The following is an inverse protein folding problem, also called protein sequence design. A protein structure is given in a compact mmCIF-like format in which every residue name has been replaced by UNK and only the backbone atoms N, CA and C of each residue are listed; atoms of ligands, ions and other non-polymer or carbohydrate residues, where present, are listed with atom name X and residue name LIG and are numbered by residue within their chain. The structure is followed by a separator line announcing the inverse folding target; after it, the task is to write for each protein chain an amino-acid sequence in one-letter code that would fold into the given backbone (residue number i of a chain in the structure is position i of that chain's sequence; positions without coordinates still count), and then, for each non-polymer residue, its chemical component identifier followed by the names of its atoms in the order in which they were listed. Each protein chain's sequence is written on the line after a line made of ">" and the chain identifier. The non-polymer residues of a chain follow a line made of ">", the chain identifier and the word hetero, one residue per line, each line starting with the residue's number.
data_IF_574948680145
#
_entry.id   IF_574948680145
#
_cell.length_a   1.000
_cell.length_b   1.000
_cell.length_c   1.000
_cell.angle_alpha   90.00
_cell.angle_beta   90.00
_cell.angle_gamma   90.00
#
_symmetry.space_group_name_H-M   'P 1'
#
loop_
_entity.id
_entity.type
_entity.pdbx_description
1 polymer ?
#
# COMPACT_ATOMS: atom_id res chain seq x y z
N UNK A 1 -14.09 -8.74 14.78
CA UNK A 1 -12.87 -7.70 14.40
C UNK A 1 -11.54 -7.94 14.69
N UNK A 2 -11.66 -8.87 15.70
CA UNK A 2 -10.01 -9.22 16.62
C UNK A 2 -9.62 -10.58 16.82
N UNK A 3 -10.40 -11.41 15.42
CA UNK A 3 -9.83 -12.79 15.43
C UNK A 3 -8.86 -12.98 14.74
N UNK A 4 -7.84 -14.20 15.00
CA UNK A 4 -6.18 -14.20 13.54
C UNK A 4 -7.37 -14.19 12.47
N UNK A 5 -6.65 -14.08 11.31
CA UNK A 5 -7.38 -13.99 9.47
C UNK A 5 -6.95 -15.34 9.16
N UNK A 6 -7.27 -16.24 8.92
CA UNK A 6 -7.04 -17.52 8.73
C UNK A 6 -7.32 -17.63 6.74
N UNK A 7 -6.28 -16.87 5.84
CA UNK A 7 -6.19 -16.71 4.64
C UNK A 7 -4.98 -17.30 3.85
N UNK A 8 -4.63 -17.85 3.36
CA UNK A 8 -3.57 -18.60 2.59
C UNK A 8 -3.74 -18.96 1.45
N UNK A 9 -2.82 -18.37 0.48
CA UNK A 9 -3.06 -18.24 -0.88
C UNK A 9 -1.34 -18.67 -1.50
N UNK A 10 -0.96 -19.47 -2.62
CA UNK A 10 0.01 -19.52 -2.95
C UNK A 10 0.39 -18.24 -4.02
N UNK A 11 -0.96 -17.96 -4.96
CA UNK A 11 0.17 -16.74 -5.54
C UNK A 11 -1.28 -15.42 -5.61
N UNK A 12 0.34 -14.09 -5.14
CA UNK A 12 -0.31 -13.02 -4.64
C UNK A 12 -0.18 -12.07 -5.63
N UNK A 13 -1.44 -11.21 -6.18
CA UNK A 13 -1.26 -10.37 -6.88
C UNK A 13 -1.46 -8.74 -5.76
N UNK A 14 -0.27 -8.11 -5.72
CA UNK A 14 -1.05 -6.55 -4.71
C UNK A 14 -0.58 -5.86 -5.87
N UNK A 15 -1.50 -5.38 -6.02
CA UNK A 15 -2.41 -4.19 -6.67
C UNK A 15 -1.90 -3.01 -6.24
N UNK A 16 -1.70 -2.02 -6.47
CA UNK A 16 -1.14 -0.64 -6.20
C UNK A 16 -2.27 0.41 -6.53
N UNK A 17 -2.34 1.54 -6.42
CA UNK A 17 -2.85 2.43 -7.01
C UNK A 17 -2.50 3.31 -7.73
N UNK A 18 -1.03 3.53 -8.45
CA UNK A 18 -0.17 4.45 -9.42
C UNK A 18 -0.91 4.88 -10.51
N UNK A 19 -1.19 6.06 -10.89
CA UNK A 19 -1.07 6.28 -12.62
C UNK A 19 -0.52 5.28 -13.34
N UNK A 20 0.64 4.89 -13.05
CA UNK A 20 1.56 3.90 -14.09
C UNK A 20 1.01 2.39 -14.32
N UNK A 21 -0.23 2.15 -14.00
CA UNK A 21 -1.24 1.08 -14.23
C UNK A 21 -1.88 1.44 -15.64
N UNK A 22 -2.28 2.40 -15.56
CA UNK A 22 -2.93 2.86 -16.97
C UNK A 22 -2.27 2.27 -18.01
N UNK A 23 -2.92 1.94 -19.02
CA UNK A 23 -2.73 1.52 -20.01
C UNK A 23 -1.59 0.42 -20.22
N UNK A 24 -1.57 -0.19 -18.65
CA UNK A 24 -0.72 -2.01 -19.35
C UNK A 24 -1.31 -2.72 -19.31
N UNK A 25 -2.77 -2.83 -19.66
CA UNK A 25 -3.36 -3.96 -20.48
C UNK A 25 -3.29 -5.61 -19.51
N UNK A 26 -2.70 -5.36 -18.01
CA UNK A 26 -2.68 -6.80 -17.33
C UNK A 26 -3.87 -7.25 -15.91
N UNK A 27 -4.90 -6.05 -16.23
CA UNK A 27 -5.90 -6.62 -15.75
C UNK A 27 -6.55 -8.24 -15.84
N UNK A 28 -6.56 -8.85 -16.61
CA UNK A 28 -6.50 -10.42 -16.77
C UNK A 28 -5.39 -11.28 -16.54
N UNK A 29 -3.74 -10.67 -16.30
CA UNK A 29 -2.80 -11.48 -15.38
C UNK A 29 -3.41 -11.51 -13.82
N UNK A 30 -3.55 -9.97 -13.41
CA UNK A 30 -3.84 -9.73 -11.88
C UNK A 30 -4.93 -11.02 -11.30
N UNK A 31 -5.73 -10.78 -11.99
CA UNK A 31 -7.48 -11.71 -11.91
C UNK A 31 -6.86 -12.91 -11.67
N UNK A 32 -5.91 -13.83 -12.66
CA UNK A 32 -5.45 -14.77 -12.67
C UNK A 32 -4.91 -15.42 -11.31
N UNK A 33 -4.64 -14.34 -10.29
CA UNK A 33 -3.72 -15.12 -8.99
C UNK A 33 -4.87 -15.44 -8.18
N UNK A 34 -4.52 -16.36 -7.03
CA UNK A 34 -5.27 -16.53 -6.10
C UNK A 34 -6.19 -15.64 -5.28
N UNK A 35 -4.99 -14.46 -4.61
CA UNK A 35 -5.51 -13.50 -4.02
C UNK A 35 -4.82 -12.52 -4.41
N UNK A 36 -5.54 -11.37 -4.77
CA UNK A 36 -5.81 -9.92 -5.36
C UNK A 36 -5.95 -9.11 -3.93
N UNK A 37 -4.74 -8.36 -3.95
CA UNK A 37 -4.74 -7.62 -2.87
C UNK A 37 -4.71 -6.03 -3.36
N UNK A 38 -5.67 -5.29 -2.48
CA UNK A 38 -5.96 -3.64 -3.06
C UNK A 38 -5.67 -2.92 -1.72
N UNK A 39 -5.53 -1.32 -2.32
CA UNK A 39 -5.54 -0.94 -0.61
C UNK A 39 -6.47 0.40 -1.03
N UNK A 40 -7.14 0.78 0.40
CA UNK A 40 -8.00 1.81 0.49
C UNK A 40 -8.59 2.06 -0.39
N UNK A 41 -9.45 2.84 -1.22
CA UNK A 41 -10.15 2.98 -2.15
C UNK A 41 -9.84 2.94 -3.87
N UNK A 42 -8.81 2.19 -3.64
CA UNK A 42 -8.44 2.00 -5.43
C UNK A 42 -9.85 1.03 -6.21
N UNK A 43 -10.40 1.99 -6.95
CA UNK A 43 -11.27 1.39 -7.62
C UNK A 43 -11.10 0.16 -8.53
N UNK A 44 -11.95 -0.75 -9.38
CA UNK A 44 -11.92 -1.30 -10.26
C UNK A 44 -12.87 -1.25 -11.27
N UNK A 45 -13.85 -0.56 -11.32
CA UNK A 45 -14.90 -0.05 -12.10
C UNK A 45 -14.23 0.93 -13.24
N UNK A 46 -14.66 0.47 -14.23
CA UNK A 46 -13.59 1.67 -15.57
C UNK A 46 -12.25 1.23 -15.61
N UNK A 47 -11.69 0.50 -15.20
CA UNK A 47 -10.18 -0.04 -14.89
C UNK A 47 -9.90 -1.12 -15.25
N UNK A 48 -10.87 -2.29 -15.30
CA UNK A 48 -10.39 -3.68 -15.40
C UNK A 48 -9.92 -4.35 -16.65
N UNK A 49 -9.29 -3.46 -17.69
CA UNK A 49 -8.33 -3.62 -18.62
C UNK A 49 -7.03 -3.90 -17.99
N UNK A 50 -6.53 -2.38 -16.86
CA UNK A 50 -5.36 -2.27 -16.34
C UNK A 50 -5.24 -2.66 -15.34
N UNK A 51 -6.21 -2.90 -14.27
CA UNK A 51 -6.02 -3.39 -12.53
C UNK A 51 -6.96 -4.52 -12.32
N UNK A 52 -7.34 -5.21 -13.53
CA UNK A 52 -8.42 -6.24 -12.93
C UNK A 52 -9.94 -6.48 -12.78
N UNK A 53 -10.96 -6.79 -11.88
CA UNK A 53 -12.18 -6.93 -11.28
C UNK A 53 -11.96 -7.75 -10.22
N UNK A 54 -11.14 -8.58 -9.81
CA UNK A 54 -11.13 -9.45 -8.97
C UNK A 54 -10.84 -8.31 -7.60
N UNK A 55 -11.27 -8.36 -6.11
CA UNK A 55 -10.39 -7.96 -4.90
C UNK A 55 -10.73 -9.43 -3.77
N UNK A 56 -9.64 -10.22 -3.63
CA UNK A 56 -9.88 -11.40 -2.01
C UNK A 56 -9.14 -10.11 -1.05
N UNK A 57 -8.68 -9.39 -1.08
CA UNK A 57 -8.30 -8.74 0.30
C UNK A 57 -8.22 -7.16 0.15
N UNK A 58 -8.41 -6.35 1.11
CA UNK A 58 -8.39 -4.69 0.88
C UNK A 58 -7.89 -4.21 1.67
N UNK A 59 -6.59 -3.82 2.05
CA UNK A 59 -6.32 -3.27 3.56
C UNK A 59 -6.60 -1.56 3.35
N UNK A 60 -7.31 -1.17 4.41
CA UNK A 60 -7.70 0.28 4.56
C UNK A 60 -7.14 1.22 5.40
N UNK A 61 -6.72 2.15 5.32
CA UNK A 61 -6.10 2.80 6.19
C UNK A 61 -7.33 3.51 7.27
N UNK A 62 -6.97 4.09 8.33
CA UNK A 62 -8.43 4.60 8.56
C UNK A 62 -8.65 6.15 8.40
N UNK A 63 -8.21 6.97 7.61
CA UNK A 63 -7.71 8.03 6.85
C UNK A 63 -8.68 7.49 5.49
N UNK A 64 -8.47 7.00 5.56
CA UNK A 64 -9.51 5.91 3.56
C UNK A 64 -11.18 5.33 4.36
N UNK A 65 -10.87 5.03 5.57
CA UNK A 65 -12.37 4.45 5.86
C UNK A 65 -13.85 5.16 5.59
N UNK A 66 -13.88 6.45 5.50
CA UNK A 66 -14.80 7.16 4.99
C UNK A 66 -14.92 6.83 3.12
N UNK A 67 -14.33 7.03 2.80
CA UNK A 67 -14.19 6.94 1.49
C UNK A 67 -14.31 5.37 0.82
N UNK A 68 -14.09 4.16 1.72
CA UNK A 68 -14.45 3.03 1.33
C UNK A 68 -15.54 2.89 1.72
N UNK A 69 -16.14 3.50 2.51
CA UNK A 69 -17.96 3.04 3.01
C UNK A 69 -19.04 3.91 2.28
N UNK A 70 -18.24 5.12 1.96
CA UNK A 70 -19.24 5.74 0.94
C UNK A 70 -19.15 5.45 -0.17
N UNK A 71 -18.33 4.66 -0.91
CA UNK A 71 -18.06 3.98 -2.03
C UNK A 71 -18.99 2.32 -2.08
N UNK A 72 -19.44 2.33 -1.22
CA UNK A 72 -20.55 0.71 -0.51
C UNK A 72 -20.71 0.55 -2.02
N UNK A 73 -21.16 0.72 -2.78
CA UNK A 73 -22.07 -0.05 -4.54
C UNK A 73 -20.35 -0.27 -5.10
N UNK A 74 -19.53 -0.01 -5.32
CA UNK A 74 -18.03 -0.22 -5.52
C UNK A 74 -17.21 -0.97 -4.71
N UNK A 75 -17.17 -0.44 -3.77
CA UNK A 75 -16.15 -1.05 -3.44
C UNK A 75 -16.58 -2.14 -1.97
N UNK A 76 -17.38 -2.09 -1.47
CA UNK A 76 -18.33 -3.59 -0.67
C UNK A 76 -18.58 -4.84 -1.22
N UNK A 77 -19.62 -4.22 -2.50
CA UNK A 77 -20.81 -5.49 -2.87
C UNK A 77 -19.52 -5.23 -4.20
N UNK A 78 -18.35 -4.88 -4.76
CA UNK A 78 -17.67 -5.73 -6.02
C UNK A 78 -17.08 -6.81 -6.17
N UNK A 79 -16.93 -7.88 -4.71
CA UNK A 79 -16.39 -8.89 -4.94
C UNK A 79 -17.15 -9.64 -3.50
N UNK A 80 -17.73 -10.41 -3.65
CA UNK A 80 -18.80 -11.37 -2.43
C UNK A 80 -18.41 -12.10 -1.36
N UNK A 81 -16.89 -12.01 -1.41
CA UNK A 81 -16.10 -12.39 -0.37
C UNK A 81 -14.58 -11.86 -0.05
N UNK A 82 -14.94 -10.34 -0.35
CA UNK A 82 -13.86 -9.61 -0.16
C UNK A 82 -13.62 -9.80 1.54
N UNK A 83 -12.03 -9.64 1.79
CA UNK A 83 -11.89 -9.37 2.99
C UNK A 83 -11.30 -8.24 3.55
N UNK A 84 -11.66 -7.20 4.27
CA UNK A 84 -11.43 -5.94 4.45
C UNK A 84 -10.70 -5.95 6.16
N UNK A 85 -9.19 -5.58 5.81
CA UNK A 85 -8.72 -5.17 7.05
C UNK A 85 -8.16 -3.53 7.35
N UNK A 86 -9.07 -3.05 8.61
CA UNK A 86 -8.70 -1.84 8.65
C UNK A 86 -7.51 -1.44 9.67
N UNK A 87 -6.66 -0.36 9.61
CA UNK A 87 -5.61 -0.14 10.36
C UNK A 87 -5.24 1.44 10.83
N UNK A 88 -4.82 1.69 11.78
CA UNK A 88 -4.71 3.32 12.06
C UNK A 88 -3.96 3.53 13.47
N UNK A 89 -3.50 4.56 13.40
CA UNK A 89 -3.40 5.36 14.59
C UNK A 89 -3.97 4.73 15.99
N UNK A 90 -3.39 4.12 17.00
CA UNK A 90 -3.70 3.43 18.40
C UNK A 90 -5.34 4.27 19.50
N UNK A 91 -4.69 5.80 18.94
CA UNK A 91 -6.10 6.53 19.59
C UNK A 91 -6.71 6.47 18.83
N UNK A 92 -7.13 6.06 17.28
CA UNK A 92 -8.42 6.05 16.43
C UNK A 92 -9.22 4.24 16.66
N UNK A 93 -8.05 3.59 17.28
CA UNK A 93 -8.34 1.59 17.12
C UNK A 93 -8.80 1.87 18.45
N UNK A 94 -9.07 2.69 19.47
CA UNK A 94 -9.21 2.35 20.63
C UNK A 94 -11.00 1.50 20.67
N UNK A 95 -10.25 0.56 21.78
CA UNK A 95 -11.69 -0.13 22.23
C UNK A 95 -12.50 0.17 23.69
N UNK A 96 -11.91 1.27 23.93
CA UNK A 96 -12.64 1.56 25.67
C UNK A 96 -13.31 3.03 25.02
N UNK A 97 -14.03 2.59 23.99
CA UNK A 97 -15.95 3.33 23.62
C UNK A 97 -14.90 5.05 22.70
N UNK A 98 -13.54 5.22 23.00
CA UNK A 98 -12.79 6.49 22.52
C UNK A 98 -12.06 6.23 21.22
N UNK A 99 -11.96 4.81 20.69
CA UNK A 99 -11.66 5.09 19.29
C UNK A 99 -12.54 5.32 17.91
N UNK A 100 -12.78 6.32 17.47
CA UNK A 100 -13.90 6.67 16.73
C UNK A 100 -13.75 6.06 15.49
N UNK A 101 -12.48 5.48 15.01
CA UNK A 101 -12.30 4.19 13.27
C UNK A 101 -13.16 3.14 14.40
N UNK A 102 -12.82 2.52 15.67
CA UNK A 102 -13.34 1.19 16.18
C UNK A 102 -14.61 0.95 16.24
N UNK A 103 -14.98 1.92 17.29
CA UNK A 103 -16.55 2.46 16.95
C UNK A 103 -17.12 2.42 15.69
N UNK A 104 -17.21 2.88 14.05
CA UNK A 104 -17.50 3.18 13.05
C UNK A 104 -17.75 1.85 12.71
N UNK A 105 -16.16 0.88 12.70
CA UNK A 105 -16.09 -0.65 12.06
C UNK A 105 -17.12 -1.46 12.87
N UNK A 106 -17.13 -1.45 14.14
CA UNK A 106 -18.32 -1.55 15.22
C UNK A 106 -19.86 -1.60 14.43
N UNK A 107 -20.43 -0.10 14.12
CA UNK A 107 -21.43 -0.03 13.86
C UNK A 107 -21.27 -0.72 12.36
N UNK A 108 -20.57 -0.68 11.59
CA UNK A 108 -20.91 -1.37 10.12
C UNK A 108 -20.56 -2.94 10.04
N UNK A 109 -20.16 -3.84 11.19
CA UNK A 109 -20.00 -4.98 11.60
C UNK A 109 -21.94 -5.02 12.20
N UNK A 110 -22.62 -4.36 12.70
CA UNK A 110 -24.07 -4.77 12.67
C UNK A 110 -24.44 -4.26 11.73
N UNK A 111 -24.39 -3.69 10.67
CA UNK A 111 -25.42 -3.01 9.60
C UNK A 111 -25.37 -4.06 8.51
N UNK A 112 -23.97 -4.43 8.41
CA UNK A 112 -23.08 -5.32 7.29
C UNK A 112 -22.74 -6.47 7.83
N UNK A 113 -23.33 -7.82 8.38
CA UNK A 113 -22.78 -8.99 8.93
C UNK A 113 -22.18 -9.88 8.49
N UNK A 114 -22.91 -10.21 6.82
CA UNK A 114 -21.97 -10.72 5.89
C UNK A 114 -20.30 -10.37 5.69
N UNK A 115 -20.05 -8.44 5.87
CA UNK A 115 -18.81 -8.08 5.44
C UNK A 115 -17.90 -8.43 6.75
N UNK A 116 -16.66 -9.22 6.43
CA UNK A 116 -15.50 -10.22 6.77
C UNK A 116 -14.67 -8.75 6.52
N UNK A 117 -15.02 -8.15 7.99
CA UNK A 117 -14.19 -7.25 8.38
C UNK A 117 -13.47 -7.62 9.89
N UNK A 118 -12.28 -6.90 9.46
CA UNK A 118 -10.66 -7.01 10.66
C UNK A 118 -9.84 -5.81 10.84
N UNK A 119 -9.74 -5.80 12.33
CA UNK A 119 -8.65 -4.86 12.62
C UNK A 119 -6.97 -5.34 12.79
N UNK A 120 -6.11 -4.14 12.39
CA UNK A 120 -4.68 -4.63 12.71
C UNK A 120 -4.90 -4.60 14.50
N UNK A 121 -4.03 -5.54 14.83
CA UNK A 121 -4.16 -5.60 16.42
C UNK A 121 -3.26 -4.38 17.10
N UNK A 122 -2.56 -4.12 18.34
CA UNK A 122 -1.39 -3.13 18.57
C UNK A 122 -0.50 -3.94 18.77
N UNK A 123 -0.31 -5.26 19.03
CA UNK A 123 0.40 -6.15 18.79
C UNK A 123 1.52 -6.05 17.76
N UNK A 124 0.26 -6.24 16.58
CA UNK A 124 1.20 -6.21 15.22
C UNK A 124 1.13 -5.32 14.28
N UNK A 125 0.37 -4.06 14.89
CA UNK A 125 1.38 -2.83 14.60
C UNK A 125 2.55 -2.57 15.29
N UNK A 126 2.80 -2.66 16.36
CA UNK A 126 4.42 -2.92 17.15
C UNK A 126 5.41 -3.78 16.17
N UNK A 127 4.86 -5.08 16.23
CA UNK A 127 5.87 -5.64 14.90
C UNK A 127 6.30 -5.17 13.93
N UNK A 128 5.10 -4.63 13.27
CA UNK A 128 5.00 -3.79 11.97
C UNK A 128 6.16 -2.40 12.03
N UNK A 129 6.36 -1.60 13.19
CA UNK A 129 7.29 -1.05 13.25
C UNK A 129 8.56 -1.46 13.69
N UNK A 130 9.09 -2.03 14.94
CA UNK A 130 10.07 -3.28 14.89
C UNK A 130 10.69 -3.55 13.01
N UNK A 131 9.56 -4.00 12.64
CA UNK A 131 10.08 -4.55 11.57
C UNK A 131 10.84 -3.24 10.45
N UNK A 132 9.67 -2.23 10.40
CA UNK A 132 10.49 -1.36 9.57
C UNK A 132 11.68 -0.26 10.11
N UNK A 133 12.11 -0.59 11.44
CA UNK A 133 13.02 -0.02 12.00
C UNK A 133 14.30 -0.49 11.49
N UNK A 134 14.19 -1.98 11.77
CA UNK A 134 15.54 -3.08 11.36
C UNK A 134 15.63 -3.16 9.93
N UNK A 135 14.73 -2.59 8.91
CA UNK A 135 15.47 -2.55 7.32
C UNK A 135 15.68 -1.60 7.34
N UNK A 136 15.31 -0.02 7.59
CA UNK A 136 15.46 1.01 7.49
C UNK A 136 16.27 1.85 8.01
N UNK A 137 16.72 1.63 8.97
CA UNK A 137 17.18 1.97 10.67
C UNK A 137 16.68 3.18 10.99
N UNK A 138 15.82 3.29 10.81
CA UNK A 138 14.09 4.61 11.36
C UNK A 138 13.45 4.62 11.97
N UNK A 139 13.56 4.99 13.28
CA UNK A 139 12.14 4.80 13.99
C UNK A 139 10.69 5.73 13.40
N UNK A 140 9.78 4.73 13.10
CA UNK A 140 8.51 5.19 13.21
C UNK A 140 8.03 6.32 14.10
N UNK A 141 8.51 6.35 15.38
CA UNK A 141 7.87 7.45 16.24
C UNK A 141 8.57 8.64 16.57
N UNK A 142 10.01 8.59 16.19
CA UNK A 142 10.93 9.61 16.75
C UNK A 142 10.71 10.47 15.54
N UNK A 143 10.59 9.94 13.88
CA UNK A 143 11.05 10.97 12.95
C UNK A 143 9.43 11.30 12.75
N UNK A 144 8.80 11.86 13.61
CA UNK A 144 7.16 12.91 13.39
C UNK A 144 6.78 11.80 12.41
N UNK A 145 6.50 10.18 12.67
CA UNK A 145 4.81 9.51 12.24
C UNK A 145 4.31 8.82 12.47
N UNK A 146 4.06 9.66 13.74
CA UNK A 146 2.68 8.99 14.55
C UNK A 146 1.38 9.26 13.76
N UNK A 147 1.55 9.61 12.37
CA UNK A 147 0.47 9.61 11.37
C UNK A 147 1.06 8.82 10.29
N UNK A 148 1.56 8.30 9.85
CA UNK A 148 2.09 7.97 8.70
C UNK A 148 1.30 6.79 8.46
N UNK A 149 0.65 6.64 7.23
CA UNK A 149 -0.34 5.46 6.95
C UNK A 149 0.75 4.51 5.67
N UNK A 150 1.69 3.83 7.04
CA UNK A 150 3.02 3.20 6.07
C UNK A 150 2.38 1.21 6.32
N UNK A 151 1.34 1.08 5.01
CA UNK A 151 1.75 -0.60 4.60
C UNK A 151 1.65 -0.13 3.52
N UNK A 152 2.17 -0.72 2.61
CA UNK A 152 3.51 -0.68 1.71
C UNK A 152 2.21 -0.01 0.47
N UNK A 153 3.41 1.42 0.07
CA UNK A 153 3.11 2.05 -1.51
C UNK A 153 4.17 1.68 -1.94
N UNK A 154 3.98 0.38 -2.72
CA UNK A 154 4.87 -0.40 -3.85
C UNK A 154 4.87 0.58 -5.01
N UNK A 155 5.82 1.30 -5.44
CA UNK A 155 5.71 2.29 -6.94
C UNK A 155 7.44 2.52 -7.36
N UNK A 156 7.19 2.25 -8.83
CA UNK A 156 8.87 3.02 -8.91
C UNK A 156 8.25 3.44 -10.35
N UNK A 157 8.46 4.99 -9.75
CA UNK A 157 7.84 6.02 -10.91
C UNK A 157 8.98 7.14 -10.87
N UNK A 158 9.29 7.44 -9.67
CA UNK A 158 10.30 8.55 -8.88
C UNK A 158 11.73 7.84 -8.58
N UNK A 159 12.48 8.04 -9.68
CA UNK A 159 13.85 7.86 -9.20
C UNK A 159 14.15 9.54 -9.33
N UNK A 160 14.49 9.91 -8.28
CA UNK A 160 15.58 11.25 -8.23
C UNK A 160 16.53 11.35 -8.57
N UNK A 161 17.32 11.43 -9.74
CA UNK A 161 18.55 11.86 -9.98
C UNK A 161 19.51 12.17 -9.27
N UNK A 162 20.31 11.51 -8.73
CA UNK A 162 21.44 12.20 -8.17
C UNK A 162 21.33 13.41 -8.44
N UNK A 163 21.76 14.47 -7.65
CA UNK A 163 21.77 15.73 -7.87
C UNK A 163 23.09 16.06 -8.73
N UNK A 164 23.95 15.72 -9.11
CA UNK A 164 25.41 15.40 -9.52
C UNK A 164 24.97 15.53 -11.20
N UNK A 165 24.33 14.95 -12.09
CA UNK A 165 24.27 15.60 -13.29
C UNK A 165 22.83 15.74 -13.67
N UNK A 166 22.62 17.26 -13.26
CA UNK A 166 21.93 17.60 -14.61
C UNK A 166 22.41 18.74 -15.60
N UNK A 167 22.85 18.18 -16.46
CA UNK A 167 22.81 18.69 -17.33
C UNK A 167 22.08 19.15 -18.60
N UNK A 168 21.50 20.40 -18.90
CA UNK A 168 20.64 21.40 -19.18
C UNK A 168 20.42 20.71 -20.54
N UNK A 169 19.14 19.77 -20.31
CA UNK A 169 18.37 19.66 -21.98
C UNK A 169 17.86 17.83 -22.31
N UNK A 170 18.08 17.13 -20.75
CA UNK A 170 17.77 16.24 -21.26
C UNK A 170 16.08 15.73 -20.59
N UNK A 171 15.10 15.54 -21.77
CA UNK A 171 13.90 14.99 -21.53
C UNK A 171 13.63 13.97 -19.98
N UNK A 172 12.74 14.13 -19.79
CA UNK A 172 11.80 13.18 -18.28
C UNK A 172 12.64 11.90 -19.04
N UNK A 173 13.11 10.95 -18.49
CA UNK A 173 13.27 9.88 -18.66
C UNK A 173 12.06 8.71 -18.85
N UNK A 174 11.22 9.68 -17.93
CA UNK A 174 9.57 8.93 -17.43
C UNK A 174 8.27 10.01 -17.98
N UNK A 175 7.38 9.21 -17.98
CA UNK A 175 6.23 10.30 -18.60
C UNK A 175 5.55 10.50 -17.26
N UNK A 176 5.07 12.06 -16.82
CA UNK A 176 4.34 12.37 -15.47
C UNK A 176 2.77 11.13 -15.78
N UNK A 177 3.02 11.09 -14.38
CA UNK A 177 1.57 10.59 -14.23
C UNK A 177 0.97 10.81 -13.25
N UNK A 178 -0.17 10.62 -12.45
CA UNK A 178 -1.00 10.45 -11.67
C UNK A 178 -0.72 10.25 -10.65
N UNK A 179 -0.71 10.72 -9.17
CA UNK A 179 -0.94 10.17 -8.04
C UNK A 179 -1.61 8.51 -8.11
N UNK A 180 -2.48 8.89 -8.10
CA UNK A 180 -3.85 7.68 -8.39
C UNK A 180 -4.10 7.41 -9.73
N UNK A 181 -4.07 6.27 -9.82
CA UNK A 181 -4.96 5.90 -11.31
C UNK A 181 -6.20 6.63 -11.73
N UNK A 182 -7.32 6.38 -10.49
CA UNK A 182 -8.42 6.78 -11.22
C UNK A 182 -8.51 8.41 -10.06
N UNK A 183 -7.55 9.05 -10.27
CA UNK A 183 -7.75 10.50 -9.99
C UNK A 183 -6.93 11.14 -11.00
N UNK A 184 -7.49 11.18 -12.26
CA UNK A 184 -6.00 11.75 -13.61
C UNK A 184 -6.12 13.30 -13.94
N UNK A 185 -6.64 14.48 -12.97
CA UNK A 185 -6.60 15.61 -12.40
C UNK A 185 -5.76 15.33 -11.27
N UNK A 186 -5.50 14.61 -10.49
CA UNK A 186 -4.74 14.60 -9.12
C UNK A 186 -3.65 15.17 -9.60
N UNK A 187 -2.73 15.00 -8.28
CA UNK A 187 -1.27 15.58 -8.18
C UNK A 187 -0.62 14.42 -9.06
N UNK A 188 0.69 14.61 -9.89
CA UNK A 188 2.00 14.13 -9.99
C UNK A 188 2.25 12.98 -9.03
N UNK A 189 2.65 11.50 -9.47
CA UNK A 189 2.81 10.62 -8.86
C UNK A 189 4.41 10.87 -7.77
N UNK A 190 5.04 11.49 -8.57
CA UNK A 190 6.71 11.82 -8.37
C UNK A 190 6.85 12.96 -7.62
N UNK A 191 6.17 13.79 -7.60
CA UNK A 191 5.70 14.92 -6.75
C UNK A 191 5.12 14.65 -5.78
N UNK A 192 4.04 13.54 -5.46
CA UNK A 192 3.81 13.03 -3.98
C UNK A 192 5.07 12.63 -3.41
N UNK A 193 5.56 11.87 -3.78
CA UNK A 193 6.73 10.77 -3.55
C UNK A 193 7.74 11.98 -2.78
N UNK A 194 7.94 12.66 -3.45
CA UNK A 194 9.39 13.58 -2.98
C UNK A 194 9.02 14.48 -2.27
N UNK A 195 8.24 15.19 -2.00
CA UNK A 195 7.51 16.31 -1.26
C UNK A 195 7.21 15.15 0.07
N UNK A 196 7.03 13.86 0.34
CA UNK A 196 6.16 13.35 1.08
C UNK A 196 7.07 12.87 2.34
N UNK A 197 8.65 12.05 1.41
CA UNK A 197 9.94 11.43 1.62
C UNK A 197 10.66 12.04 3.00
N UNK A 198 10.63 13.54 2.93
CA UNK A 198 11.27 14.42 3.72
C UNK A 198 10.96 15.39 4.62
N UNK A 199 9.13 15.05 4.57
CA UNK A 199 8.76 15.74 5.59
C UNK A 199 9.30 15.41 7.00
N UNK A 200 9.03 16.21 7.61
CA UNK A 200 8.99 16.62 9.46
C UNK A 200 8.33 16.45 10.34
N UNK A 201 6.99 17.12 10.00
CA UNK A 201 5.78 17.28 10.61
C UNK A 201 4.21 17.43 9.88
N UNK A 202 3.57 16.25 9.85
CA UNK A 202 2.14 16.05 9.25
C UNK A 202 1.94 14.78 8.91
N UNK A 203 1.49 14.38 8.10
CA UNK A 203 1.00 13.35 7.40
C UNK A 203 1.87 12.74 6.43
N UNK A 204 2.98 12.32 7.04
CA UNK A 204 3.91 12.02 5.68
C UNK A 204 3.93 10.52 5.91
N UNK A 205 4.43 10.17 4.34
CA UNK A 205 4.86 9.22 3.80
C UNK A 205 6.53 8.86 3.49
N UNK A 206 6.98 7.07 4.35
CA UNK A 206 8.11 7.28 3.36
C UNK A 206 8.50 6.89 2.54
N UNK A 207 7.87 6.99 0.88
CA UNK A 207 7.48 5.99 -0.40
C UNK A 207 8.90 5.68 -0.36
N UNK A 208 10.34 6.73 -1.15
CA UNK A 208 11.21 6.05 -1.36
C UNK A 208 11.73 5.40 -0.17
N UNK A 209 11.77 5.37 0.54
CA UNK A 209 12.33 4.19 1.98
C UNK A 209 11.96 3.06 1.49
N UNK A 210 10.24 2.95 1.85
CA UNK A 210 9.60 1.65 1.48
C UNK A 210 10.14 0.83 0.17
N UNK A 211 10.18 1.52 -0.97
CA UNK A 211 10.78 1.31 -2.17
C UNK A 211 11.90 0.37 -2.43
N UNK A 212 12.68 1.07 -1.57
CA UNK A 212 14.42 0.38 -1.18
C UNK A 212 14.24 -1.14 -0.11
N UNK A 213 13.11 -0.98 0.71
CA UNK A 213 12.50 -2.40 1.17
C UNK A 213 12.17 -3.17 0.55
N UNK A 214 11.36 -3.12 -0.25
CA UNK A 214 10.52 -4.06 -1.59
C UNK A 214 11.92 -4.14 -2.47
N UNK A 215 12.58 -3.54 -2.94
CA UNK A 215 13.67 -3.53 -4.05
C UNK A 215 14.83 -5.27 -3.22
N UNK A 216 15.13 -4.84 -1.50
CA UNK A 216 15.67 -5.89 -1.79
C UNK A 216 14.93 -6.81 -0.86
N UNK A 217 13.79 -7.26 -0.60
CA UNK A 217 12.99 -7.84 -0.32
C UNK A 217 13.00 -8.80 -1.74
N UNK A 218 12.35 -8.38 -2.48
CA UNK A 218 12.59 -8.76 -3.72
C UNK A 218 13.97 -9.61 -4.26
N UNK A 219 15.05 -9.66 -4.06
CA UNK A 219 15.71 -10.28 -3.47
C UNK A 219 16.20 -11.81 -2.74
N UNK A 220 15.13 -11.46 -2.02
CA UNK A 220 14.79 -12.82 -1.22
C UNK A 220 14.08 -13.79 -1.14
N UNK A 221 12.93 -13.01 -1.29
CA UNK A 221 11.35 -13.75 -1.41
C UNK A 221 11.19 -13.16 -3.24
N UNK A 222 9.68 -14.19 -3.38
CA UNK A 222 9.67 -14.75 -5.01
C UNK A 222 8.81 -12.96 -4.92
N UNK A 223 9.27 -12.18 -5.61
CA UNK A 223 8.53 -10.37 -5.67
C UNK A 223 9.02 -9.94 -6.92
N UNK A 224 8.10 -10.19 -7.70
CA UNK A 224 7.71 -9.45 -9.30
C UNK A 224 7.30 -8.07 -9.32
N UNK A 225 7.59 -6.98 -9.59
CA UNK A 225 7.06 -5.66 -10.29
C UNK A 225 6.82 -5.85 -11.94
N UNK A 226 5.16 -5.11 -11.86
CA UNK A 226 5.43 -5.06 -12.95
C UNK A 226 4.41 -3.83 -13.00
N UNK A 227 5.35 -2.61 -14.41
CA UNK A 227 4.21 -1.72 -14.23
C UNK A 227 4.95 -0.75 -13.39
N UNK A 228 6.15 -0.34 -13.82
CA UNK A 228 7.32 -0.75 -14.68
C UNK A 228 7.79 -1.94 -14.66
N UNK A 229 7.89 -3.02 -15.68
CA UNK A 229 8.52 -4.28 -15.31
C UNK A 229 10.13 -3.53 -14.89
N UNK A 230 10.68 -4.61 -14.17
CA UNK A 230 12.08 -4.37 -13.08
C UNK A 230 12.07 -5.21 -12.40
N UNK A 231 13.76 -5.55 -11.89
CA UNK A 231 13.82 -6.19 -11.24
C UNK A 231 15.69 -5.71 -10.21
N UNK A 232 15.40 -6.11 -9.29
CA UNK A 232 16.10 -5.32 -8.41
C UNK A 232 17.69 -5.80 -8.28
N UNK A 233 18.25 -4.72 -8.70
CA UNK A 233 19.95 -5.49 -8.25
C UNK A 233 20.53 -6.12 -7.24
N UNK A 234 21.18 -7.08 -6.83
CA UNK A 234 21.07 -7.69 -5.70
C UNK A 234 22.50 -6.75 -4.80
N UNK A 235 21.97 -6.33 -3.23
CA UNK A 235 22.78 -5.25 -3.07
C UNK A 235 24.32 -6.16 -2.02
N UNK A 236 25.45 -5.17 -2.38
CA UNK A 236 26.57 -6.28 -2.34
C UNK A 236 26.50 -6.91 -0.69
N UNK A 237 27.50 -8.09 -1.27
CA UNK A 237 27.49 -9.14 -0.06
C UNK A 237 27.54 -8.93 1.40
N UNK A 238 28.08 -7.89 1.77
CA UNK A 238 28.22 -7.49 3.04
C UNK A 238 26.99 -6.90 3.77
N UNK A 239 25.92 -6.60 3.20
CA UNK A 239 24.01 -6.22 3.87
C UNK A 239 23.31 -7.20 4.19
N UNK A 240 23.86 -8.55 3.92
CA UNK A 240 22.98 -9.46 4.24
C UNK A 240 22.27 -9.33 5.50
N UNK A 241 21.00 -9.15 6.02
CA UNK A 241 20.77 -8.99 7.29
C UNK A 241 19.63 -10.32 7.70
N UNK A 242 18.95 -10.45 6.51
CA UNK A 242 17.79 -11.44 6.53
C UNK A 242 18.44 -12.96 6.21
N UNK A 243 18.28 -13.81 6.96
CA UNK A 243 18.52 -15.38 6.60
C UNK A 243 17.57 -15.85 6.18
N UNK A 244 18.02 -16.64 4.68
CA UNK A 244 17.06 -17.27 3.71
C UNK A 244 16.10 -18.00 4.43
N UNK A 245 14.30 -17.86 4.37
CA UNK A 245 13.95 -18.99 5.15
C UNK A 245 14.02 -20.30 4.29
N UNK A 246 14.54 -21.36 4.90
CA UNK A 246 14.47 -22.61 4.88
C UNK A 246 12.99 -23.33 3.56
#
# INVERSE_FOLDING_TARGET
>A
LVTPLNMHCRTCALVTSSGQLIGGGRGREIDSAECVIRMNDAPTQDYQRDVGDRTSLRVVAHSSMQRVLHGRRELLNGSRDTVFIFWGPSAYMRRDGKGLVYNNLRLVKQVLPELRVYIISRQKMLQFDELFKRETGKDRWVDSCDRSQTLPAMFWGCRKPPELLRSRGEEPLHPSVPYHYYEPAGTDECTMYVSHEGGRRGSHHRFLTEKRVFASWACIFDIHFYQPEWSPEPPPASNWTVPRPA
#
